data_IF_682613189137
#
_entry.id   IF_682613189137
#
_cell.length_a   1.000
_cell.length_b   1.000
_cell.length_c   1.000
_cell.angle_alpha   90.00
_cell.angle_beta   90.00
_cell.angle_gamma   90.00
#
_symmetry.space_group_name_H-M   'P 1'
#
loop_
_entity.id
_entity.type
_entity.pdbx_description
1 polymer ?
#
# COMPACT_ATOMS: atom_id res chain seq x y z
N UNK A 1 20.58 18.79 5.58
CA UNK A 1 19.58 17.96 6.29
C UNK A 1 18.40 17.86 5.69
N UNK A 2 17.60 18.90 4.93
CA UNK A 2 16.65 18.46 4.36
C UNK A 2 16.50 17.41 3.13
N UNK A 3 17.49 17.40 2.62
CA UNK A 3 17.69 16.91 0.99
C UNK A 3 18.13 15.72 0.88
N UNK A 4 18.35 15.26 1.98
CA UNK A 4 18.65 13.79 2.92
C UNK A 4 17.55 13.16 3.20
N UNK A 5 16.45 14.05 3.78
CA UNK A 5 15.06 13.51 4.04
C UNK A 5 14.55 13.00 3.01
N UNK A 6 14.69 14.43 1.96
CA UNK A 6 13.53 13.91 0.27
C UNK A 6 14.56 12.74 -0.35
N UNK A 7 15.67 12.62 -0.38
CA UNK A 7 15.71 11.21 -1.23
C UNK A 7 15.82 10.17 -0.05
N UNK A 8 15.71 10.16 1.05
CA UNK A 8 15.21 8.75 1.38
C UNK A 8 14.29 8.54 1.18
N UNK A 9 12.88 9.53 1.18
CA UNK A 9 11.31 9.50 0.90
C UNK A 9 11.29 8.61 -0.50
N UNK A 10 12.29 9.62 -1.26
CA UNK A 10 11.84 9.08 -2.86
C UNK A 10 12.48 7.25 -2.80
N UNK A 11 13.52 7.10 -2.70
CA UNK A 11 13.85 5.98 -2.35
C UNK A 11 12.96 4.83 -1.80
N UNK A 12 11.90 5.12 -0.93
CA UNK A 12 11.35 4.39 0.19
C UNK A 12 9.63 4.18 -0.99
N UNK A 13 9.41 5.61 -1.60
CA UNK A 13 8.66 5.61 -2.42
C UNK A 13 8.83 4.60 -3.47
N UNK A 14 9.67 4.47 -4.34
CA UNK A 14 10.33 3.50 -5.13
C UNK A 14 10.01 2.18 -4.94
N UNK A 15 10.49 2.02 -3.83
CA UNK A 15 10.36 0.65 -3.28
C UNK A 15 8.85 0.07 -3.33
N UNK A 16 8.14 0.97 -2.71
CA UNK A 16 6.83 0.81 -2.51
C UNK A 16 6.03 0.43 -3.15
N UNK A 17 6.33 1.30 -4.56
CA UNK A 17 5.53 1.24 -5.83
C UNK A 17 6.04 0.38 -6.35
N UNK A 18 7.05 -0.44 -6.48
CA UNK A 18 7.48 -2.17 -6.90
C UNK A 18 6.45 -3.17 -6.53
N UNK A 19 6.62 -2.72 -4.80
CA UNK A 19 6.14 -3.98 -4.08
C UNK A 19 3.80 -3.78 -4.20
N UNK A 20 4.01 -2.70 -4.62
CA UNK A 20 2.16 -2.33 -5.05
C UNK A 20 2.09 -3.51 -6.48
N UNK A 21 3.16 -2.86 -7.18
CA UNK A 21 2.89 -3.62 -8.31
C UNK A 21 2.97 -5.27 -8.68
N UNK A 22 3.56 -5.22 -7.87
CA UNK A 22 4.21 -7.20 -7.53
C UNK A 22 2.96 -7.71 -6.99
N UNK A 23 2.00 -6.93 -6.40
CA UNK A 23 0.82 -7.08 -5.57
C UNK A 23 0.00 -7.88 -6.33
N UNK A 24 -0.36 -9.41 -6.81
CA UNK A 24 -1.19 -10.25 -8.04
C UNK A 24 -2.55 -9.42 -7.64
N UNK A 25 -2.98 -9.49 -9.16
CA UNK A 25 -4.63 -8.65 -9.20
C UNK A 25 -5.41 -9.55 -8.80
N UNK A 26 -6.22 -8.64 -7.71
CA UNK A 26 -7.39 -9.59 -6.97
C UNK A 26 -8.09 -10.02 -7.98
N UNK A 27 -8.17 -11.54 -8.29
CA UNK A 27 -9.32 -12.13 -9.07
C UNK A 27 -10.72 -12.29 -8.91
N UNK A 28 -11.23 -11.46 -7.80
CA UNK A 28 -12.23 -10.84 -7.79
C UNK A 28 -12.85 -9.84 -8.56
N UNK A 29 -13.44 -10.49 -9.45
CA UNK A 29 -13.88 -9.49 -10.73
C UNK A 29 -14.47 -8.63 -10.46
N UNK A 30 -15.46 -7.59 -11.23
CA UNK A 30 -16.02 -5.78 -11.27
C UNK A 30 -17.15 -6.18 -10.10
N UNK A 31 -17.97 -7.16 -9.71
CA UNK A 31 -18.92 -7.26 -8.60
C UNK A 31 -18.09 -7.66 -7.19
N UNK A 32 -16.68 -7.72 -7.08
CA UNK A 32 -15.90 -7.97 -5.79
C UNK A 32 -15.09 -6.45 -5.78
N UNK A 33 -15.29 -5.68 -6.29
CA UNK A 33 -14.74 -4.05 -6.24
C UNK A 33 -15.59 -3.31 -5.50
N UNK A 34 -17.42 -3.63 -5.60
CA UNK A 34 -18.23 -2.83 -4.72
C UNK A 34 -18.38 -3.53 -3.05
N UNK A 35 -17.28 -4.31 -2.96
CA UNK A 35 -17.42 -5.03 -1.25
C UNK A 35 -18.71 -5.99 -1.42
N UNK A 36 -19.44 -6.17 -2.68
CA UNK A 36 -20.84 -7.10 -2.21
C UNK A 36 -20.59 -8.47 -2.13
N UNK A 37 -19.19 -9.10 -3.07
CA UNK A 37 -18.73 -10.13 -3.42
C UNK A 37 -18.01 -11.03 -2.56
N UNK A 38 -17.13 -9.70 -1.32
CA UNK A 38 -16.56 -10.34 -0.50
C UNK A 38 -17.22 -11.58 1.14
N UNK A 39 -18.73 -11.15 0.59
CA UNK A 39 -19.29 -12.25 2.20
C UNK A 39 -19.31 -13.62 1.63
N UNK A 40 -19.05 -13.76 0.29
CA UNK A 40 -19.26 -15.39 -0.19
C UNK A 40 -17.50 -15.79 -0.38
N UNK A 41 -16.75 -15.05 -0.70
CA UNK A 41 -15.22 -15.67 -1.13
C UNK A 41 -14.80 -15.85 0.19
N UNK A 42 -14.10 -17.06 0.84
CA UNK A 42 -13.29 -17.61 1.18
C UNK A 42 -11.80 -17.45 1.28
N UNK A 43 -11.88 -16.30 1.79
CA UNK A 43 -10.58 -15.21 1.18
C UNK A 43 -9.69 -16.06 2.05
N UNK A 44 -8.11 -16.48 0.90
CA UNK A 44 -6.61 -17.01 0.79
C UNK A 44 -6.19 -15.98 2.49
N UNK A 45 -6.11 -17.17 3.08
CA UNK A 45 -5.18 -16.52 4.34
C UNK A 45 -4.30 -16.16 3.80
N UNK A 46 -3.23 -16.26 3.03
CA UNK A 46 -2.42 -15.54 2.25
C UNK A 46 -2.17 -14.44 1.60
N UNK A 47 -3.62 -14.12 1.37
CA UNK A 47 -4.00 -12.46 0.72
C UNK A 47 -4.44 -11.73 1.48
N UNK A 48 -5.06 -12.18 2.42
CA UNK A 48 -5.18 -10.98 3.59
C UNK A 48 -4.19 -10.81 4.34
N UNK A 49 -2.93 -11.41 4.14
CA UNK A 49 -2.07 -10.84 5.03
C UNK A 49 -0.63 -9.71 4.50
N UNK A 50 -0.90 -10.15 3.00
CA UNK A 50 -0.18 -9.00 2.17
C UNK A 50 -0.99 -7.47 2.00
N UNK A 51 -2.65 -7.60 1.91
CA UNK A 51 -3.16 -6.40 2.27
C UNK A 51 -2.63 -6.18 3.19
N UNK A 52 -3.25 -6.60 4.36
CA UNK A 52 -2.39 -5.84 5.48
C UNK A 52 -1.26 -5.30 5.47
N UNK A 53 -0.02 -6.23 4.70
CA UNK A 53 1.85 -5.69 5.38
C UNK A 53 1.48 -4.27 4.14
N UNK A 54 0.98 -4.23 3.09
CA UNK A 54 0.67 -3.05 2.28
C UNK A 54 -0.02 -2.15 2.51
N UNK A 55 -1.58 -1.86 3.35
CA UNK A 55 -2.09 -1.20 3.85
C UNK A 55 -1.28 -0.28 5.02
N UNK A 56 -0.42 -1.33 5.97
CA UNK A 56 0.14 -0.73 6.86
C UNK A 56 1.11 0.20 5.98
N UNK A 57 2.15 -0.87 5.27
CA UNK A 57 3.17 0.29 4.25
C UNK A 57 3.09 1.69 3.56
N UNK A 58 1.79 1.68 3.18
CA UNK A 58 1.21 2.43 2.10
C UNK A 58 1.08 3.52 3.43
N UNK A 59 0.21 3.88 4.69
CA UNK A 59 -0.48 3.99 5.68
C UNK A 59 1.21 4.88 6.03
N UNK A 60 1.67 3.88 6.48
CA UNK A 60 3.10 4.46 7.26
C UNK A 60 3.92 5.60 6.35
N UNK A 61 3.82 5.70 4.64
CA UNK A 61 4.70 6.19 3.92
C UNK A 61 3.59 7.24 3.79
N UNK A 62 2.28 7.29 3.83
CA UNK A 62 1.43 8.84 3.75
C UNK A 62 1.88 9.56 4.93
N UNK A 63 1.99 9.16 6.03
CA UNK A 63 2.54 9.70 7.79
C UNK A 63 3.76 10.38 7.61
N UNK A 64 4.65 10.03 7.08
CA UNK A 64 5.78 10.17 6.61
C UNK A 64 5.91 11.64 5.69
N UNK A 65 5.23 11.34 4.52
CA UNK A 65 4.96 12.27 3.82
C UNK A 65 4.11 13.28 4.17
N UNK A 66 3.65 13.30 5.12
CA UNK A 66 2.69 14.07 5.88
C UNK A 66 3.55 15.15 6.35
N UNK A 67 4.53 14.44 7.10
CA UNK A 67 5.67 15.17 8.51
C UNK A 67 6.41 15.66 7.52
N UNK A 68 6.84 15.51 6.76
CA UNK A 68 8.28 16.03 5.63
C UNK A 68 7.39 17.45 4.75
N UNK A 69 6.14 17.16 4.36
CA UNK A 69 5.70 18.27 3.70
C UNK A 69 5.21 19.51 4.97
N UNK A 70 4.73 19.14 6.13
CA UNK A 70 4.51 20.13 7.17
C UNK A 70 5.74 20.74 7.54
N UNK A 71 6.96 20.13 7.42
CA UNK A 71 8.44 20.40 7.65
C UNK A 71 9.25 20.79 6.53
N UNK A 72 8.68 21.16 5.34
CA UNK A 72 9.36 21.90 4.50
C UNK A 72 9.11 23.33 4.77
#
# INVERSE_FOLDING_TARGET
>A
MKTTFMIIQLVIAIVLSLVILLEPPRGEGLGAIGGSAKLFHVGKEKERRLDMIVAIAGGAFFVLAGILAWAM
#
